data_IF_540054102887
#
_entry.id   IF_540054102887
#
_cell.length_a   1.000
_cell.length_b   1.000
_cell.length_c   1.000
_cell.angle_alpha   90.00
_cell.angle_beta   90.00
_cell.angle_gamma   90.00
#
_symmetry.space_group_name_H-M   'P 1'
#
loop_
_entity.id
_entity.type
_entity.pdbx_description
1 polymer ?
#
# COMPACT_ATOMS: atom_id res chain seq x y z
N UNK A 1 -9.28 -18.95 32.58
CA UNK A 1 -8.22 -18.92 31.19
C UNK A 1 -6.83 -18.30 31.68
N UNK A 2 -5.80 -18.78 31.06
CA UNK A 2 -4.46 -18.11 31.40
C UNK A 2 -4.03 -17.06 30.47
N UNK A 3 -3.56 -15.65 31.20
CA UNK A 3 -2.94 -15.05 30.18
C UNK A 3 -1.41 -15.55 29.44
N UNK A 4 -1.30 -15.52 28.27
CA UNK A 4 -0.70 -16.14 27.44
C UNK A 4 1.16 -15.19 27.36
N UNK A 5 0.60 -13.83 28.24
CA UNK A 5 1.74 -13.30 28.59
C UNK A 5 2.70 -13.53 29.69
N UNK A 6 1.96 -13.65 30.94
CA UNK A 6 2.38 -13.75 32.31
C UNK A 6 1.72 -14.96 33.05
N UNK A 7 1.07 -15.64 32.26
CA UNK A 7 0.51 -16.93 32.77
C UNK A 7 -0.58 -17.05 34.09
N UNK A 8 -0.91 -15.99 34.46
CA UNK A 8 -1.81 -15.36 35.33
C UNK A 8 -3.35 -15.86 35.11
N UNK A 9 -4.09 -16.14 35.94
CA UNK A 9 -5.56 -17.02 35.60
C UNK A 9 -6.43 -16.03 35.70
N UNK A 10 -7.13 -15.44 34.51
CA UNK A 10 -8.29 -14.63 34.20
C UNK A 10 -9.54 -14.70 34.95
N UNK A 11 -9.94 -14.28 35.70
CA UNK A 11 -11.47 -14.27 35.46
C UNK A 11 -12.22 -15.00 34.26
N UNK A 12 -13.58 -14.45 34.33
CA UNK A 12 -14.68 -14.67 33.83
C UNK A 12 -14.33 -13.78 32.52
N UNK A 13 -14.12 -13.80 31.27
CA UNK A 13 -13.84 -12.80 29.80
C UNK A 13 -14.99 -12.22 29.88
N UNK A 14 -15.57 -10.77 30.33
CA UNK A 14 -16.33 -10.11 29.38
C UNK A 14 -16.45 -9.92 28.07
N UNK A 15 -17.57 -9.87 27.31
CA UNK A 15 -17.26 -9.72 25.59
C UNK A 15 -16.24 -9.30 25.11
N UNK A 16 -16.04 -8.47 25.38
CA UNK A 16 -14.87 -7.64 25.25
C UNK A 16 -13.33 -7.77 25.47
N UNK A 17 -13.27 -8.41 26.29
CA UNK A 17 -12.08 -9.38 26.76
C UNK A 17 -11.40 -10.70 25.50
N UNK A 18 -12.33 -11.15 24.97
CA UNK A 18 -12.34 -12.44 24.29
C UNK A 18 -10.89 -12.40 23.26
N UNK A 19 -11.32 -11.12 22.57
CA UNK A 19 -10.17 -10.69 21.63
C UNK A 19 -8.80 -10.57 21.79
N UNK A 20 -8.21 -10.18 23.03
CA UNK A 20 -6.56 -10.21 23.42
C UNK A 20 -6.41 -11.01 24.06
N UNK A 21 -6.95 -11.87 25.18
CA UNK A 21 -6.37 -12.98 26.44
C UNK A 21 -5.19 -12.47 27.22
N UNK A 22 -5.46 -11.38 27.17
CA UNK A 22 -4.02 -10.74 28.12
C UNK A 22 -4.99 -9.69 29.39
N UNK A 23 -4.22 -10.22 30.29
CA UNK A 23 -4.87 -9.68 31.72
C UNK A 23 -4.70 -7.72 31.84
N UNK A 24 -5.46 -7.27 32.47
CA UNK A 24 -5.04 -5.43 32.52
C UNK A 24 -3.97 -5.09 32.90
N UNK A 25 -2.85 -5.91 33.49
CA UNK A 25 -1.63 -4.99 33.84
C UNK A 25 -0.25 -5.22 32.67
N UNK A 26 -0.53 -6.63 31.64
CA UNK A 26 -0.09 -6.71 30.46
C UNK A 26 -0.61 -5.87 29.67
N UNK A 27 -1.57 -5.64 29.70
CA UNK A 27 -2.67 -4.36 28.60
C UNK A 27 -1.87 -3.39 29.35
N UNK A 28 -1.26 -2.27 30.06
CA UNK A 28 -0.80 -1.12 30.43
C UNK A 28 0.81 -1.25 30.10
N UNK A 29 1.26 -2.78 30.17
CA UNK A 29 2.87 -2.50 29.90
C UNK A 29 2.94 -1.91 28.52
N UNK A 30 2.03 -3.27 28.07
CA UNK A 30 1.63 -3.01 26.30
C UNK A 30 2.13 -1.97 25.66
N UNK A 31 0.53 -0.94 26.61
CA UNK A 31 0.27 0.41 26.06
C UNK A 31 1.96 1.10 26.17
N UNK A 32 2.09 1.11 27.49
CA UNK A 32 3.29 1.75 27.55
C UNK A 32 4.65 1.68 26.88
N UNK A 33 4.70 -0.25 26.41
CA UNK A 33 6.03 -0.28 25.73
C UNK A 33 5.74 0.71 23.97
N UNK A 34 4.47 0.40 23.54
CA UNK A 34 3.91 0.79 22.57
C UNK A 34 4.07 2.23 22.24
N UNK A 35 3.95 3.00 23.47
CA UNK A 35 3.98 4.65 23.58
C UNK A 35 5.61 4.95 23.95
N UNK A 36 6.86 4.22 24.07
CA UNK A 36 7.69 3.95 24.71
C UNK A 36 9.14 3.49 23.14
N UNK A 37 7.72 2.88 22.58
CA UNK A 37 8.59 2.14 21.02
C UNK A 37 8.67 3.14 20.16
N UNK A 38 10.14 4.14 20.03
CA UNK A 38 10.33 4.70 18.17
C UNK A 38 9.30 4.42 17.64
N UNK A 39 8.56 5.44 16.98
CA UNK A 39 7.17 5.19 16.20
C UNK A 39 7.75 5.00 15.54
N UNK A 40 8.56 3.88 14.76
CA UNK A 40 9.33 3.58 13.21
C UNK A 40 7.79 4.22 12.05
N UNK A 41 7.93 5.20 11.46
CA UNK A 41 7.41 5.52 10.36
C UNK A 41 8.37 5.05 9.11
N UNK A 42 7.50 3.97 9.13
CA UNK A 42 7.26 3.37 7.24
C UNK A 42 7.00 4.65 6.48
N UNK A 43 8.04 5.04 4.79
CA UNK A 43 7.08 5.40 4.31
C UNK A 43 6.72 3.93 3.23
N UNK A 44 5.37 4.54 2.28
CA UNK A 44 5.16 3.73 0.89
C UNK A 44 4.76 4.44 -0.33
N UNK A 45 5.33 3.89 -1.24
CA UNK A 45 4.76 4.96 -2.46
C UNK A 45 3.41 4.09 -2.81
N UNK A 46 2.01 4.75 -3.15
CA UNK A 46 1.32 4.36 -4.08
C UNK A 46 1.07 4.90 -4.99
N UNK A 47 0.57 4.12 -6.63
CA UNK A 47 0.94 4.42 -7.61
C UNK A 47 -0.46 3.93 -8.31
N UNK A 48 -1.01 2.51 -7.87
CA UNK A 48 -2.16 1.57 -8.03
C UNK A 48 -3.67 2.47 -7.36
N UNK A 49 -4.18 1.39 -6.81
CA UNK A 49 -5.67 1.93 -6.15
C UNK A 49 -5.76 2.16 -4.81
N UNK A 50 -4.21 2.28 -4.23
CA UNK A 50 -3.88 2.91 -2.74
C UNK A 50 -4.06 4.36 -2.94
N UNK A 51 -3.86 5.29 -4.32
CA UNK A 51 -4.18 6.35 -4.77
C UNK A 51 -5.60 6.60 -4.54
N UNK A 52 -6.37 5.72 -4.41
CA UNK A 52 -7.60 5.59 -3.35
C UNK A 52 -7.65 6.01 -1.98
N UNK A 53 -8.01 7.80 -1.60
CA UNK A 53 -7.31 7.64 -0.09
C UNK A 53 -8.82 6.95 0.45
N UNK A 54 -9.67 6.97 0.57
CA UNK A 54 -11.05 6.13 1.44
C UNK A 54 -10.49 4.81 1.47
N UNK A 55 -9.83 3.88 0.46
CA UNK A 55 -9.13 2.96 0.22
C UNK A 55 -8.23 2.21 1.54
N UNK A 56 -7.23 3.42 1.15
CA UNK A 56 -6.31 3.36 1.77
C UNK A 56 -6.50 3.74 2.87
N UNK A 57 -7.21 5.18 3.78
CA UNK A 57 -7.54 5.10 5.31
C UNK A 57 -8.30 3.49 5.67
N UNK A 58 -8.99 2.66 4.94
CA UNK A 58 -9.56 1.87 5.23
C UNK A 58 -8.88 0.45 5.13
N UNK A 59 -7.30 0.40 4.94
CA UNK A 59 -6.47 -0.26 4.68
C UNK A 59 -5.57 -0.49 6.01
N UNK A 60 -5.49 1.03 5.85
CA UNK A 60 -4.10 1.85 6.66
C UNK A 60 -4.82 2.99 7.36
N UNK A 61 -5.41 2.81 8.66
CA UNK A 61 -6.25 3.87 9.33
C UNK A 61 -5.23 5.32 9.84
N UNK A 62 -4.06 4.92 9.73
CA UNK A 62 -3.09 6.07 10.44
C UNK A 62 -2.04 6.52 9.39
N UNK A 63 -2.65 6.41 8.31
CA UNK A 63 -1.81 6.77 7.07
C UNK A 63 -1.56 8.31 6.80
N UNK A 64 -1.17 8.62 6.63
CA UNK A 64 -0.64 10.42 6.33
C UNK A 64 0.19 10.30 4.81
N UNK A 65 -0.42 11.62 4.22
CA UNK A 65 0.16 11.90 2.90
C UNK A 65 1.51 12.15 3.12
N UNK A 66 2.69 12.23 2.70
CA UNK A 66 3.97 13.10 3.03
C UNK A 66 4.23 14.37 1.47
N UNK A 67 3.81 13.57 0.58
CA UNK A 67 4.14 14.38 -0.79
C UNK A 67 3.61 13.37 -2.45
N UNK A 68 3.10 14.66 -3.24
CA UNK A 68 3.53 13.34 -4.69
C UNK A 68 4.71 13.13 -4.89
N UNK A 69 5.18 12.33 -5.53
CA UNK A 69 6.52 12.52 -6.03
C UNK A 69 6.35 11.41 -7.19
N UNK A 70 7.51 10.73 -8.24
CA UNK A 70 8.06 10.22 -9.02
C UNK A 70 8.92 9.48 -8.61
N UNK A 71 8.98 7.68 -8.62
CA UNK A 71 9.52 6.92 -9.26
C UNK A 71 10.20 6.99 -10.49
N UNK A 72 11.33 7.19 -11.29
CA UNK A 72 12.24 7.55 -12.06
C UNK A 72 12.80 6.10 -12.17
N UNK A 73 13.24 6.00 -14.12
CA UNK A 73 13.33 4.82 -14.51
C UNK A 73 12.74 3.43 -14.03
N UNK A 74 11.28 3.90 -14.31
CA UNK A 74 10.25 2.95 -14.22
C UNK A 74 8.78 3.46 -14.85
N UNK A 75 8.39 2.53 -15.88
CA UNK A 75 6.83 2.85 -16.26
C UNK A 75 5.78 1.86 -15.73
N UNK A 76 4.82 2.77 -15.17
CA UNK A 76 3.34 1.79 -14.84
C UNK A 76 3.15 1.01 -16.13
N UNK A 77 2.85 -0.34 -15.53
CA UNK A 77 1.91 -1.34 -16.46
C UNK A 77 0.81 -1.85 -15.72
N UNK A 78 0.63 -2.51 -16.70
CA UNK A 78 -0.84 -3.63 -16.08
C UNK A 78 -0.64 -5.15 -16.49
N UNK A 79 0.56 -5.82 -15.68
CA UNK A 79 0.77 -7.17 -15.76
C UNK A 79 0.00 -8.19 -15.06
N UNK A 80 -1.01 -8.24 -14.34
CA UNK A 80 -0.82 -8.94 -13.14
C UNK A 80 -3.08 -8.56 -13.31
N UNK A 81 -3.62 -9.99 -13.56
CA UNK A 81 -4.93 -9.64 -13.67
C UNK A 81 -5.14 -10.29 -12.70
N UNK A 82 -6.06 -9.56 -11.93
CA UNK A 82 -7.28 -9.48 -10.45
C UNK A 82 -8.79 -9.76 -11.07
N UNK A 83 -8.82 -10.59 -10.01
CA UNK A 83 -10.58 -11.28 -10.12
C UNK A 83 -11.45 -9.96 -9.47
N UNK A 84 -10.52 -9.74 -8.40
CA UNK A 84 -11.87 -8.29 -7.61
C UNK A 84 -11.68 -7.51 -7.92
N UNK A 85 -11.24 -6.99 -9.40
CA UNK A 85 -11.05 -5.72 -9.91
C UNK A 85 -11.50 -5.90 -11.47
N UNK A 86 -11.79 -7.06 -11.36
CA UNK A 86 -12.35 -7.61 -13.35
C UNK A 86 -11.48 -7.64 -14.50
N UNK A 87 -10.03 -7.41 -14.53
CA UNK A 87 -8.90 -6.92 -15.11
C UNK A 87 -7.44 -6.82 -14.76
N UNK A 88 -6.89 -6.08 -15.28
CA UNK A 88 -5.36 -5.63 -15.13
C UNK A 88 -5.45 -4.97 -13.88
N UNK A 89 -4.54 -4.98 -13.03
CA UNK A 89 -3.60 -4.18 -11.61
C UNK A 89 -2.55 -3.67 -11.89
N UNK A 90 -2.45 -2.54 -11.59
CA UNK A 90 -0.93 -1.35 -11.54
C UNK A 90 0.37 -2.29 -10.96
N UNK A 91 1.47 -2.18 -11.82
CA UNK A 91 2.73 -2.23 -11.54
C UNK A 91 3.41 -1.60 -12.11
N UNK A 92 4.86 -1.71 -11.60
CA UNK A 92 5.93 -0.67 -12.34
C UNK A 92 6.53 -1.88 -12.54
N UNK A 93 7.59 -1.44 -14.02
CA UNK A 93 8.34 -2.42 -14.87
C UNK A 93 9.63 -0.95 -15.02
N UNK A 94 11.03 -1.91 -14.59
CA UNK A 94 12.19 -1.31 -15.16
C UNK A 94 12.40 -0.20 -16.81
N UNK A 95 12.06 1.07 -16.75
CA UNK A 95 12.31 1.38 -18.43
C UNK A 95 13.01 2.56 -17.83
N UNK A 96 14.44 2.87 -18.56
CA UNK A 96 15.30 3.81 -17.91
C UNK A 96 14.61 5.59 -18.81
N UNK A 97 14.44 6.30 -18.49
CA UNK A 97 13.95 7.28 -19.02
C UNK A 97 12.41 7.93 -18.75
N UNK A 98 11.33 6.30 -18.37
CA UNK A 98 10.62 6.84 -17.91
C UNK A 98 10.33 7.24 -15.98
N UNK A 99 8.77 7.87 -15.56
CA UNK A 99 8.67 8.06 -14.34
C UNK A 99 6.86 7.45 -14.23
N UNK A 100 7.09 7.18 -13.13
CA UNK A 100 6.01 6.72 -12.47
C UNK A 100 5.33 7.90 -11.44
N UNK A 101 4.26 8.24 -11.05
CA UNK A 101 3.95 9.69 -10.52
C UNK A 101 2.38 8.55 -9.65
N UNK A 102 2.79 9.26 -8.05
CA UNK A 102 2.18 8.46 -6.81
C UNK A 102 2.45 9.65 -5.69
N UNK A 103 1.66 8.89 -4.56
CA UNK A 103 2.18 9.81 -3.39
C UNK A 103 2.68 8.93 -2.41
N UNK A 104 3.86 9.68 -1.62
CA UNK A 104 4.31 8.84 -0.51
C UNK A 104 3.39 9.10 0.70
N UNK A 105 2.86 8.31 1.29
CA UNK A 105 2.40 7.88 2.71
C UNK A 105 3.36 7.23 3.97
N UNK A 106 3.31 7.63 5.23
CA UNK A 106 3.25 7.81 6.36
C UNK A 106 2.87 6.68 6.64
N UNK A 107 3.31 5.99 7.51
CA UNK A 107 2.58 4.53 7.71
C UNK A 107 3.17 4.17 9.28
N UNK A 108 2.34 3.44 9.90
CA UNK A 108 2.25 2.65 11.18
C UNK A 108 3.52 1.49 10.85
N UNK A 109 3.82 0.72 11.88
CA UNK A 109 4.24 -0.89 11.80
C UNK A 109 2.82 -1.82 11.60
N UNK A 110 1.67 -1.43 12.11
CA UNK A 110 0.63 -2.43 12.04
C UNK A 110 -0.27 -1.86 10.66
N UNK A 111 0.36 -0.39 10.22
CA UNK A 111 -0.74 -0.05 8.77
C UNK A 111 0.20 -0.86 7.75
N UNK A 112 1.58 -1.04 7.89
CA UNK A 112 2.55 -1.94 7.34
C UNK A 112 2.52 -3.40 7.15
N UNK A 113 2.19 -4.47 8.09
CA UNK A 113 1.32 -5.15 8.39
C UNK A 113 -0.02 -5.22 7.74
N UNK A 114 -0.75 -4.53 7.66
CA UNK A 114 -2.01 -3.95 7.35
C UNK A 114 -2.26 -4.33 5.45
N UNK A 115 -0.97 -3.69 5.32
CA UNK A 115 -1.05 -3.39 3.95
C UNK A 115 -0.42 -4.65 2.98
N UNK A 116 0.93 -4.88 3.45
CA UNK A 116 1.40 -6.65 3.49
C UNK A 116 0.06 -7.65 3.29
N UNK A 117 -0.98 -7.55 3.89
CA UNK A 117 -1.97 -8.27 3.87
C UNK A 117 -2.86 -8.18 2.31
N UNK A 118 -3.07 -7.04 2.60
CA UNK A 118 -3.99 -6.52 1.34
C UNK A 118 -3.27 -6.23 0.14
N UNK A 119 -1.74 -6.38 -0.03
CA UNK A 119 -1.21 -6.29 -1.22
C UNK A 119 -0.88 -8.03 -1.46
N UNK A 120 -1.03 -9.09 -0.41
CA UNK A 120 -0.98 -10.62 -0.68
C UNK A 120 0.85 -11.04 -0.71
N UNK A 121 1.48 -10.06 0.25
CA UNK A 121 3.04 -9.98 0.52
C UNK A 121 3.16 -11.32 1.61
N UNK A 122 3.52 -12.20 1.54
CA UNK A 122 3.40 -13.39 2.45
C UNK A 122 4.57 -14.04 3.15
N UNK A 123 5.31 -14.30 3.91
CA UNK A 123 6.15 -14.56 4.12
C UNK A 123 5.89 -16.22 4.56
N UNK A 124 5.13 -17.06 4.69
CA UNK A 124 4.37 -17.97 4.75
C UNK A 124 4.21 -19.28 3.44
N UNK A 125 3.79 -18.19 2.41
CA UNK A 125 3.46 -18.61 1.42
C UNK A 125 3.77 -17.98 0.20
N UNK A 126 3.91 -18.53 -1.36
CA UNK A 126 4.08 -17.53 -2.58
C UNK A 126 3.22 -16.38 -2.37
N UNK A 127 4.00 -14.73 -2.66
CA UNK A 127 3.79 -13.50 -2.62
C UNK A 127 2.90 -13.32 -4.14
N UNK A 128 1.83 -12.62 -3.82
CA UNK A 128 1.61 -11.90 -5.12
C UNK A 128 2.37 -10.81 -5.23
N UNK A 129 2.52 -10.14 -4.46
CA UNK A 129 3.35 -8.83 -4.33
C UNK A 129 4.51 -9.18 -3.66
N UNK A 130 6.15 -8.26 -3.99
CA UNK A 130 7.14 -8.38 -2.87
C UNK A 130 7.11 -6.97 -2.81
N UNK A 131 7.96 -6.18 -1.47
CA UNK A 131 8.39 -4.87 -1.85
C UNK A 131 9.75 -4.68 -1.59
N UNK A 132 10.06 -3.65 -2.02
CA UNK A 132 11.82 -3.19 -2.12
C UNK A 132 11.76 -2.44 -1.87
N UNK A 133 13.07 -1.20 -0.96
CA UNK A 133 13.08 0.17 -1.09
C UNK A 133 13.56 0.48 -1.87
N UNK A 134 12.89 1.82 -2.37
CA UNK A 134 12.98 3.03 -3.41
C UNK A 134 13.80 4.00 -3.06
N UNK A 135 13.90 4.98 -3.78
CA UNK A 135 14.14 6.22 -3.84
C UNK A 135 12.86 7.32 -4.65
N UNK A 136 12.11 8.06 -4.17
CA UNK A 136 11.17 9.07 -4.33
C UNK A 136 11.68 10.41 -4.77
N UNK A 137 11.60 10.88 -5.90
CA UNK A 137 11.88 12.05 -6.34
C UNK A 137 10.25 12.96 -5.74
N UNK A 138 10.46 13.99 -5.16
CA UNK A 138 9.83 14.61 -4.94
C UNK A 138 9.88 16.45 -5.05
N UNK A 139 8.93 17.32 -4.77
CA UNK A 139 9.10 18.82 -5.14
C UNK A 139 10.36 19.56 -3.95
N UNK A 140 9.85 18.63 -2.82
CA UNK A 140 11.21 19.23 -1.99
C UNK A 140 12.26 18.40 -1.53
N UNK A 141 12.60 17.59 -3.21
CA UNK A 141 13.75 16.52 -2.54
C UNK A 141 13.37 15.13 -2.65
N UNK A 142 14.57 14.42 -2.92
CA UNK A 142 14.48 12.75 -3.26
C UNK A 142 14.08 12.45 -1.43
N UNK A 143 13.17 11.59 -1.32
CA UNK A 143 12.89 10.53 -0.36
C UNK A 143 13.02 9.72 -0.53
N UNK A 144 14.40 8.57 0.57
CA UNK A 144 15.18 7.48 0.13
C UNK A 144 14.28 6.31 1.55
N UNK A 145 14.52 5.04 1.13
CA UNK A 145 14.09 4.36 2.07
C UNK A 145 12.36 4.09 2.17
N UNK A 146 11.63 4.37 1.04
CA UNK A 146 10.40 4.50 0.62
C UNK A 146 10.02 3.00 0.06
N UNK A 147 9.21 2.74 0.67
CA UNK A 147 8.77 0.87 0.15
C UNK A 147 7.63 0.94 -0.75
N UNK A 148 8.62 0.18 -2.10
CA UNK A 148 7.40 -0.19 -3.14
C UNK A 148 6.57 -1.24 -3.25
N UNK A 149 5.79 -1.82 -3.51
CA UNK A 149 5.09 -3.21 -3.59
C UNK A 149 4.96 -3.19 -5.58
N UNK A 150 6.05 -4.63 -6.08
CA UNK A 150 6.11 -4.80 -7.28
C UNK A 150 5.40 -5.97 -7.49
N UNK A 151 4.44 -6.65 -8.35
CA UNK A 151 4.20 -7.83 -8.66
C UNK A 151 5.25 -9.22 -9.10
N UNK A 152 5.24 -9.99 -8.23
CA UNK A 152 6.27 -11.16 -8.62
C UNK A 152 6.16 -11.98 -9.17
N UNK A 153 5.04 -12.31 -10.34
CA UNK A 153 4.92 -13.08 -11.31
C UNK A 153 4.25 -12.12 -12.47
N UNK A 154 5.09 -11.77 -13.34
CA UNK A 154 4.63 -10.65 -14.45
C UNK A 154 4.12 -11.01 -15.10
N UNK A 155 2.73 -11.07 -15.65
CA UNK A 155 2.19 -11.65 -17.11
C UNK A 155 2.39 -10.75 -18.28
N UNK A 156 1.77 -11.34 -19.36
CA UNK A 156 1.39 -9.58 -20.22
C UNK A 156 0.62 -8.87 -19.76
N UNK A 157 0.87 -7.93 -20.76
CA UNK A 157 -0.71 -7.06 -20.31
C UNK A 157 -1.63 -7.43 -20.77
N UNK A 158 -2.55 -6.99 -19.57
CA UNK A 158 -3.73 -7.13 -19.10
C UNK A 158 -4.80 -5.85 -19.40
N UNK A 159 -5.62 -5.71 -19.80
CA UNK A 159 -6.31 -4.20 -19.76
C UNK A 159 -6.98 -3.95 -18.19
N UNK A 160 -6.58 -2.98 -17.80
CA UNK A 160 -7.27 -2.25 -16.52
C UNK A 160 -8.98 -2.11 -16.64
N UNK A 161 -9.90 -2.37 -16.05
CA UNK A 161 -11.50 -1.98 -16.22
C UNK A 161 -10.82 -0.22 -15.78
N UNK A 162 -11.89 0.15 -16.74
CA UNK A 162 -12.19 1.77 -16.27
C UNK A 162 -12.00 2.59 -15.08
N UNK A 163 -13.41 1.32 -14.21
CA UNK A 163 -13.59 1.91 -12.86
C UNK A 163 -11.82 1.84 -11.96
N UNK A 164 -11.10 0.87 -12.07
CA UNK A 164 -9.14 1.15 -11.68
C UNK A 164 -8.67 1.72 -12.02
N UNK A 165 -8.51 2.12 -13.28
CA UNK A 165 -7.76 3.50 -14.24
C UNK A 165 -8.48 4.52 -13.82
N UNK A 166 -10.06 5.19 -13.73
CA UNK A 166 -10.18 5.51 -13.01
C UNK A 166 -9.79 6.34 -11.85
N UNK A 167 -9.67 5.40 -10.43
CA UNK A 167 -8.69 5.73 -9.20
C UNK A 167 -7.51 6.42 -9.71
N UNK A 168 -6.46 6.03 -10.18
CA UNK A 168 -5.49 6.35 -11.05
C UNK A 168 -5.28 8.18 -11.81
N UNK A 169 -6.57 7.94 -12.59
CA UNK A 169 -6.51 9.28 -13.50
C UNK A 169 -7.22 10.30 -12.24
N UNK A 170 -7.99 9.91 -11.72
CA UNK A 170 -8.74 11.07 -10.64
C UNK A 170 -7.56 11.42 -10.05
N UNK A 171 -6.82 10.67 -9.12
CA UNK A 171 -5.85 11.55 -8.25
C UNK A 171 -4.79 12.18 -9.39
N UNK A 172 -4.64 11.39 -10.21
CA UNK A 172 -3.16 12.22 -11.21
C UNK A 172 -3.93 13.72 -11.49
N UNK A 173 -5.16 13.71 -11.65
CA UNK A 173 -5.96 15.17 -11.45
C UNK A 173 -5.84 16.06 -10.20
N UNK A 174 -6.19 14.92 -9.74
CA UNK A 174 -6.44 16.30 -7.81
C UNK A 174 -5.00 16.12 -7.66
N UNK A 175 -3.81 15.24 -7.54
CA UNK A 175 -2.36 15.72 -7.14
C UNK A 175 -1.78 16.66 -8.10
N UNK A 176 -2.47 17.32 -9.23
CA UNK A 176 -1.43 17.80 -10.19
C UNK A 176 -0.41 16.97 -10.61
N UNK A 177 -0.31 15.34 -10.84
CA UNK A 177 0.66 14.98 -11.73
C UNK A 177 1.25 15.65 -13.09
N UNK A 178 2.45 15.61 -13.65
CA UNK A 178 2.65 15.90 -14.78
C UNK A 178 1.71 16.14 -16.09
N UNK A 179 1.38 16.94 -16.98
CA UNK A 179 0.68 16.39 -18.20
C UNK A 179 1.11 15.57 -19.15
N UNK A 180 2.16 14.96 -19.11
CA UNK A 180 2.89 14.37 -20.50
C UNK A 180 2.13 12.65 -19.38
N UNK A 181 2.33 12.65 -18.12
CA UNK A 181 1.94 11.67 -17.19
C UNK A 181 0.26 11.15 -17.47
N UNK A 182 -0.21 12.32 -17.16
CA UNK A 182 -1.68 12.79 -17.52
C UNK A 182 -2.07 12.05 -19.10
N UNK A 183 -1.35 11.95 -19.87
CA UNK A 183 -1.65 11.43 -21.39
C UNK A 183 -1.56 10.43 -21.61
N UNK A 184 -0.68 9.65 -20.82
CA UNK A 184 -0.29 8.61 -20.51
C UNK A 184 -1.28 8.02 -20.07
N UNK A 185 -1.79 8.08 -19.00
CA UNK A 185 -3.08 7.58 -18.64
C UNK A 185 -4.75 7.46 -19.43
N UNK A 186 -4.52 8.59 -20.05
CA UNK A 186 -5.77 8.68 -21.27
C UNK A 186 -5.74 7.89 -21.98
N UNK A 187 -4.28 7.56 -22.85
CA UNK A 187 -3.99 6.67 -23.95
C UNK A 187 -4.13 4.99 -22.95
N UNK A 188 -4.41 4.33 -21.85
CA UNK A 188 -3.84 3.69 -21.57
C UNK A 188 -5.27 2.63 -22.28
N UNK A 189 -5.26 1.88 -23.01
CA UNK A 189 -6.37 0.61 -22.97
C UNK A 189 -6.86 0.52 -22.03
N UNK A 190 -8.15 0.08 -21.79
CA UNK A 190 -9.05 -0.42 -20.99
C UNK A 190 -9.90 -1.96 -21.53
N UNK A 191 -10.19 -2.54 -20.33
CA UNK A 191 -10.83 -3.98 -20.45
C UNK A 191 -12.29 -3.50 -21.22
N UNK A 192 -13.00 -4.11 -21.96
CA UNK A 192 -14.73 -4.19 -22.84
C UNK A 192 -14.68 -2.50 -23.66
N UNK A 193 -13.56 -1.60 -23.53
CA UNK A 193 -13.50 -0.81 -24.72
C UNK A 193 -13.50 -1.39 -26.04
N UNK A 194 -14.41 -1.40 -26.93
CA UNK A 194 -14.49 -1.67 -28.00
C UNK A 194 -13.72 -0.17 -28.62
N UNK A 195 -12.82 -0.63 -29.84
CA UNK A 195 -11.52 0.29 -30.62
C UNK A 195 -12.78 1.10 -31.76
#
# INVERSE_FOLDING_TARGET
MRCKNCLRILGHPSEKSKILQICGECRKHLIIANSLSCKTSNKCFAYGSNLDLIQMKGRCPSSKIISKGSLSDYRLDFNRYSSGWGGGVADVIPVKGSEVWGLVFELSDTDMDSLDFYEGCYKDRPSLYERSKVVINTPKGPIPDVWLYTVVEKQKFEAPTAKYLGIIKKAATRWNFPSVYQRILQQTTISGGMV
#
